data_IF_298910727891
#
_entry.id   IF_298910727891
#
_cell.length_a   1.000
_cell.length_b   1.000
_cell.length_c   1.000
_cell.angle_alpha   90.00
_cell.angle_beta   90.00
_cell.angle_gamma   90.00
#
_symmetry.space_group_name_H-M   'P 1'
#
loop_
_entity.id
_entity.type
_entity.pdbx_description
1 polymer ?
#
# COMPACT_ATOMS: atom_id res chain seq x y z
N UNK A 1 69.55 -42.48 17.53
CA UNK A 1 68.75 -41.61 18.15
C UNK A 1 67.65 -40.82 17.80
N UNK A 2 66.37 -40.81 18.36
CA UNK A 2 65.26 -40.42 17.39
C UNK A 2 64.94 -39.30 17.72
N UNK A 3 64.35 -38.86 16.86
CA UNK A 3 63.35 -37.61 16.34
C UNK A 3 62.54 -37.62 15.32
N UNK A 4 61.62 -38.39 15.24
CA UNK A 4 59.82 -37.54 15.10
C UNK A 4 59.55 -36.63 13.46
N UNK A 5 59.00 -37.63 12.68
CA UNK A 5 57.62 -37.19 11.53
C UNK A 5 56.87 -36.33 12.54
N UNK A 6 56.70 -34.67 12.16
CA UNK A 6 55.56 -33.96 12.48
C UNK A 6 54.50 -34.10 11.21
N UNK A 7 53.47 -35.46 10.96
CA UNK A 7 52.40 -34.92 10.45
C UNK A 7 51.08 -33.79 10.65
N UNK A 8 51.23 -33.39 9.86
CA UNK A 8 50.46 -32.37 10.20
C UNK A 8 49.11 -32.30 9.41
N UNK A 9 47.70 -33.16 10.08
CA UNK A 9 46.59 -33.17 9.52
C UNK A 9 45.65 -31.74 9.42
N UNK A 10 45.48 -31.16 8.08
CA UNK A 10 44.60 -29.94 8.10
C UNK A 10 43.30 -30.88 8.22
N UNK A 11 42.57 -30.86 9.54
CA UNK A 11 41.49 -31.30 9.72
C UNK A 11 40.69 -30.16 9.14
N UNK A 12 39.42 -30.76 7.84
CA UNK A 12 38.42 -30.36 7.92
C UNK A 12 37.92 -29.21 8.86
N UNK A 13 37.62 -28.01 8.88
CA UNK A 13 36.55 -27.36 9.60
C UNK A 13 35.63 -26.91 8.45
N UNK A 14 34.75 -27.39 7.43
CA UNK A 14 33.54 -26.82 7.24
C UNK A 14 32.30 -26.51 8.34
N UNK A 15 33.33 -24.91 9.08
CA UNK A 15 32.13 -24.28 9.19
C UNK A 15 31.10 -24.07 8.61
N UNK A 16 30.04 -24.84 8.76
CA UNK A 16 28.89 -23.88 7.96
C UNK A 16 28.14 -23.39 8.70
N UNK A 17 28.30 -21.86 7.87
CA UNK A 17 28.01 -20.60 8.50
C UNK A 17 26.65 -20.74 7.85
N UNK A 18 25.64 -21.38 8.17
CA UNK A 18 24.59 -21.09 7.99
C UNK A 18 24.12 -19.37 8.56
N UNK A 19 24.72 -18.39 7.75
CA UNK A 19 24.42 -17.47 8.61
C UNK A 19 22.69 -17.04 8.39
N UNK A 20 21.60 -17.37 9.47
CA UNK A 20 20.37 -16.67 9.59
C UNK A 20 20.89 -15.23 9.31
N UNK A 21 20.31 -15.34 7.95
CA UNK A 21 20.01 -13.74 7.18
C UNK A 21 18.87 -13.24 7.98
N UNK A 22 19.12 -12.63 8.74
CA UNK A 22 18.46 -11.26 9.72
C UNK A 22 17.32 -10.79 8.08
N UNK A 23 16.20 -11.23 8.54
CA UNK A 23 14.95 -10.51 7.54
C UNK A 23 14.39 -9.18 8.03
N UNK A 24 15.13 -8.63 7.96
CA UNK A 24 14.65 -7.40 8.48
C UNK A 24 15.14 -6.42 7.33
N UNK A 25 13.75 -5.94 7.47
CA UNK A 25 13.79 -4.68 6.31
C UNK A 25 14.66 -3.48 6.56
N UNK A 26 15.72 -2.83 5.45
CA UNK A 26 17.08 -2.43 5.59
C UNK A 26 16.55 -1.00 5.98
N UNK A 27 15.49 -0.80 5.01
CA UNK A 27 15.12 0.12 4.52
C UNK A 27 14.06 1.04 4.75
N UNK A 28 13.72 2.20 5.38
CA UNK A 28 12.27 2.50 6.28
C UNK A 28 13.04 3.91 6.00
N UNK A 29 11.88 4.19 5.29
CA UNK A 29 12.00 5.92 4.70
C UNK A 29 10.16 6.54 4.68
N UNK A 30 10.43 7.60 5.74
CA UNK A 30 9.16 8.31 5.42
C UNK A 30 8.53 9.40 4.37
N UNK A 31 7.73 9.24 3.60
CA UNK A 31 7.63 10.23 2.72
C UNK A 31 6.41 10.93 2.79
N UNK A 32 6.40 12.08 2.24
CA UNK A 32 4.57 13.06 1.82
C UNK A 32 4.23 12.46 0.82
N UNK A 33 2.68 12.30 0.94
CA UNK A 33 1.96 11.91 -0.06
C UNK A 33 1.21 12.95 -0.56
N UNK A 34 0.22 12.55 -1.54
CA UNK A 34 -0.92 13.44 -2.26
C UNK A 34 -1.99 12.15 -2.53
N UNK A 35 -2.93 12.28 -0.77
CA UNK A 35 -4.09 11.44 -1.40
C UNK A 35 -5.50 11.93 -2.41
N UNK A 36 -5.88 11.58 -3.32
CA UNK A 36 -7.09 11.82 -4.40
C UNK A 36 -8.07 10.79 -4.08
N UNK A 37 -9.45 11.36 -3.96
CA UNK A 37 -10.88 10.66 -4.34
C UNK A 37 -10.89 11.06 -4.91
N UNK A 38 -11.15 9.57 -6.15
CA UNK A 38 -12.23 9.52 -7.51
C UNK A 38 -13.69 10.14 -7.39
N UNK A 39 -14.30 11.28 -7.89
CA UNK A 39 -15.47 11.96 -7.77
C UNK A 39 -16.11 11.84 -9.04
N UNK A 40 -17.29 11.44 -8.83
CA UNK A 40 -18.35 11.78 -10.37
C UNK A 40 -18.45 13.19 -10.63
N UNK A 41 -18.43 13.96 -9.73
CA UNK A 41 -18.73 15.53 -10.56
C UNK A 41 -17.48 16.33 -10.82
N UNK A 42 -17.53 17.18 -11.83
CA UNK A 42 -16.05 18.13 -11.62
C UNK A 42 -16.31 19.07 -10.87
N UNK A 43 -17.39 19.61 -10.41
CA UNK A 43 -17.12 20.41 -9.22
C UNK A 43 -16.43 19.82 -7.70
N UNK A 44 -16.58 18.67 -7.58
CA UNK A 44 -16.04 18.39 -6.62
C UNK A 44 -14.22 17.99 -6.34
N UNK A 45 -14.03 17.96 -7.61
CA UNK A 45 -12.67 18.02 -8.55
C UNK A 45 -11.83 18.68 -6.71
N UNK A 46 -12.33 20.29 -6.67
CA UNK A 46 -11.09 20.92 -6.00
C UNK A 46 -11.22 20.57 -4.12
N UNK A 47 -12.15 19.73 -3.85
CA UNK A 47 -11.89 19.06 -2.79
C UNK A 47 -11.65 17.94 -2.87
N UNK A 48 -11.05 17.48 -3.45
CA UNK A 48 -10.98 15.63 -3.58
C UNK A 48 -9.29 15.58 -3.31
N UNK A 49 -8.70 16.87 -3.25
CA UNK A 49 -7.31 16.24 -2.40
C UNK A 49 -7.04 16.72 -1.37
N UNK A 50 -5.94 15.67 -0.76
CA UNK A 50 -5.84 15.50 0.95
C UNK A 50 -4.17 15.66 0.71
N UNK A 51 -3.65 16.39 1.31
CA UNK A 51 -1.84 16.50 0.72
C UNK A 51 -0.93 16.31 2.01
N UNK A 52 -0.14 15.75 2.47
CA UNK A 52 0.63 15.87 3.48
C UNK A 52 0.47 14.74 4.09
N UNK A 53 -0.09 13.69 3.38
CA UNK A 53 -0.18 11.94 4.13
C UNK A 53 0.79 12.02 4.42
N UNK A 54 1.48 10.90 5.67
CA UNK A 54 2.79 10.29 5.89
C UNK A 54 2.30 8.94 5.60
N UNK A 55 3.40 8.08 4.64
CA UNK A 55 3.78 7.27 3.99
C UNK A 55 4.97 6.66 4.75
N UNK A 56 4.61 5.15 5.09
CA UNK A 56 6.04 5.00 5.49
C UNK A 56 6.09 3.43 4.46
N UNK A 57 7.16 4.00 3.90
CA UNK A 57 7.66 2.62 2.80
C UNK A 57 9.33 2.19 3.85
N UNK A 58 8.49 0.59 3.56
CA UNK A 58 9.95 -0.43 3.94
C UNK A 58 10.14 -1.43 2.93
N UNK A 59 11.17 -1.86 2.33
CA UNK A 59 11.56 -2.79 1.01
C UNK A 59 12.73 -3.80 2.18
N UNK A 60 12.50 -4.94 1.71
CA UNK A 60 13.34 -5.94 2.15
C UNK A 60 13.44 -6.68 0.78
N UNK A 61 14.93 -7.14 1.05
CA UNK A 61 15.85 -7.27 0.03
C UNK A 61 15.59 -6.51 -1.72
N UNK A 62 15.63 -6.93 -2.90
CA UNK A 62 15.26 -6.58 -4.00
C UNK A 62 14.18 -5.85 -4.23
N UNK A 63 12.69 -7.18 -3.95
CA UNK A 63 11.49 -6.92 -4.24
C UNK A 63 10.09 -7.30 -3.36
N UNK A 64 10.37 -7.55 -1.97
CA UNK A 64 9.58 -6.91 -0.88
C UNK A 64 9.23 -5.58 -0.38
N UNK A 65 8.12 -5.19 -0.93
CA UNK A 65 7.61 -4.01 -0.46
C UNK A 65 6.40 -3.60 0.50
N UNK A 66 6.37 -2.74 1.47
CA UNK A 66 5.48 -2.80 2.34
C UNK A 66 5.19 -1.49 2.81
N UNK A 67 4.04 -0.83 2.73
CA UNK A 67 3.59 0.54 2.97
C UNK A 67 2.43 0.79 4.23
N UNK A 68 2.51 1.53 4.76
CA UNK A 68 1.90 1.71 5.73
C UNK A 68 1.68 3.14 6.03
N UNK A 69 0.47 4.03 6.33
CA UNK A 69 -0.31 4.94 5.95
C UNK A 69 -1.51 4.73 6.96
N UNK A 70 -2.07 6.59 7.46
CA UNK A 70 -3.09 6.75 8.27
C UNK A 70 -4.09 7.20 6.61
N UNK A 71 -5.02 6.60 6.45
CA UNK A 71 -6.35 7.37 5.80
C UNK A 71 -6.37 9.21 6.24
N UNK A 72 -6.67 10.39 5.46
CA UNK A 72 -7.29 11.63 5.98
C UNK A 72 -8.59 11.41 7.16
N UNK A 73 -8.56 11.77 8.09
CA UNK A 73 -9.37 11.63 8.59
C UNK A 73 -10.86 12.74 8.05
N UNK A 74 -10.43 13.66 7.29
CA UNK A 74 -11.28 13.92 7.07
C UNK A 74 -12.40 12.93 5.56
N UNK A 75 -11.69 11.98 5.59
CA UNK A 75 -12.83 10.92 4.50
C UNK A 75 -13.75 9.83 5.91
N UNK A 76 -12.94 9.40 6.90
CA UNK A 76 -13.41 8.74 7.90
C UNK A 76 -14.11 9.11 8.92
N UNK A 77 -13.45 10.14 9.65
CA UNK A 77 -13.88 10.43 11.03
C UNK A 77 -12.99 9.94 12.46
N UNK A 78 -12.27 8.80 11.77
CA UNK A 78 -11.89 7.85 12.98
C UNK A 78 -10.22 7.49 12.09
N UNK A 79 -9.32 7.36 12.97
CA UNK A 79 -8.27 7.03 12.34
C UNK A 79 -8.27 5.35 11.55
N UNK A 80 -7.97 5.70 10.56
CA UNK A 80 -8.01 4.13 9.79
C UNK A 80 -6.55 3.54 9.02
N UNK A 81 -5.57 3.52 10.12
CA UNK A 81 -4.20 2.74 9.61
C UNK A 81 -4.53 1.60 8.28
N UNK A 82 -3.76 1.97 7.42
CA UNK A 82 -3.52 1.01 6.26
C UNK A 82 -2.17 0.17 6.48
N UNK A 83 -1.69 -1.03 6.64
CA UNK A 83 -0.89 -1.58 6.35
C UNK A 83 -0.74 -2.94 4.96
N UNK A 84 -0.31 -2.56 4.00
CA UNK A 84 -0.04 -3.38 3.00
C UNK A 84 1.08 -3.63 2.13
N UNK A 85 1.69 -5.19 1.98
CA UNK A 85 2.44 -5.82 1.64
C UNK A 85 2.47 -6.37 0.25
N UNK A 86 3.29 -6.60 -0.45
CA UNK A 86 3.40 -7.32 -1.65
C UNK A 86 4.58 -7.64 -2.61
N UNK A 87 5.08 -7.64 -3.77
CA UNK A 87 6.45 -7.61 -4.58
C UNK A 87 6.29 -7.04 -5.50
N UNK A 88 7.38 -6.15 -6.42
CA UNK A 88 8.01 -5.73 -7.34
C UNK A 88 7.55 -6.55 -8.70
N UNK A 89 6.62 -6.88 -9.60
CA UNK A 89 6.78 -7.28 -10.77
C UNK A 89 8.22 -6.97 -11.65
N UNK A 90 8.33 -8.32 -12.56
CA UNK A 90 9.18 -7.88 -13.78
C UNK A 90 9.51 -6.30 -14.17
N UNK A 91 8.14 -5.57 -15.21
CA UNK A 91 7.44 -4.86 -14.90
C UNK A 91 7.96 -3.32 -14.30
N UNK A 92 7.97 -3.53 -13.10
CA UNK A 92 8.74 -2.75 -12.14
C UNK A 92 6.92 -2.29 -11.08
N UNK A 93 5.89 -2.83 -11.89
CA UNK A 93 4.41 -2.30 -11.56
C UNK A 93 4.65 -2.92 -9.62
N UNK A 94 4.17 -2.55 -8.80
CA UNK A 94 3.86 -3.00 -7.45
C UNK A 94 2.45 -3.60 -6.56
N UNK A 95 2.02 -4.66 -6.57
CA UNK A 95 0.89 -5.08 -6.27
C UNK A 95 0.90 -5.15 -4.72
N UNK A 96 0.08 -4.76 -3.95
CA UNK A 96 -0.27 -4.35 -2.36
C UNK A 96 -1.12 -5.34 -1.61
N UNK A 97 -0.91 -6.24 -0.90
CA UNK A 97 -2.03 -6.29 -0.07
C UNK A 97 -2.72 -6.46 1.48
N UNK A 98 -3.15 -6.30 1.93
CA UNK A 98 -3.40 -6.57 3.05
C UNK A 98 -5.20 -6.68 3.81
N UNK A 99 -5.35 -6.56 5.35
CA UNK A 99 -6.82 -6.55 5.86
C UNK A 99 -7.23 -5.61 5.01
N UNK A 100 -6.93 -4.41 5.38
CA UNK A 100 -7.87 -3.52 4.73
C UNK A 100 -7.94 -3.11 3.61
N UNK A 101 -7.51 -3.62 2.58
CA UNK A 101 -7.46 -3.26 1.19
C UNK A 101 -6.30 -4.04 0.34
N UNK A 102 -6.14 -3.39 -0.89
CA UNK A 102 -4.95 -3.71 -1.77
C UNK A 102 -4.51 -2.47 -2.83
N UNK A 103 -3.58 -2.15 -3.16
CA UNK A 103 -2.82 -1.33 -3.81
C UNK A 103 -2.33 -1.67 -5.13
N UNK A 104 -2.50 -1.11 -6.25
CA UNK A 104 -1.65 -1.14 -7.93
C UNK A 104 -1.11 -0.12 -8.12
N UNK A 105 0.49 -0.38 -7.98
CA UNK A 105 1.02 1.13 -7.87
C UNK A 105 1.94 1.00 -9.26
N UNK A 106 2.21 1.98 -9.77
CA UNK A 106 2.75 2.28 -11.22
C UNK A 106 4.15 2.42 -10.67
N UNK A 107 5.10 1.79 -11.81
CA UNK A 107 6.50 1.53 -11.49
C UNK A 107 7.38 2.77 -11.33
N UNK A 108 8.22 3.17 -10.14
CA UNK A 108 9.16 3.54 -9.95
C UNK A 108 10.53 3.16 -9.45
N UNK A 109 11.20 4.03 -8.88
CA UNK A 109 11.94 3.74 -7.86
C UNK A 109 11.52 3.06 -6.60
N UNK A 110 11.36 3.99 -6.07
CA UNK A 110 10.46 3.52 -4.39
C UNK A 110 8.67 3.31 -4.77
N UNK A 111 8.45 4.06 -5.25
CA UNK A 111 6.51 4.11 -5.15
C UNK A 111 6.31 5.07 -6.10
N UNK A 112 6.04 4.85 -7.33
CA UNK A 112 5.08 5.35 -7.97
C UNK A 112 3.44 6.03 -7.04
N UNK A 113 2.64 6.75 -8.30
CA UNK A 113 1.34 6.82 -8.03
C UNK A 113 0.12 5.13 -7.90
N UNK A 114 -0.36 5.14 -6.76
CA UNK A 114 -1.00 4.00 -6.16
C UNK A 114 -2.75 4.10 -6.40
N UNK A 115 -2.97 3.22 -6.93
CA UNK A 115 -4.54 2.84 -7.38
C UNK A 115 -5.05 1.81 -6.15
N UNK A 116 -5.53 2.51 -4.76
CA UNK A 116 -6.21 1.74 -3.88
C UNK A 116 -7.33 1.19 -3.23
N UNK A 117 -7.54 0.49 -3.14
CA UNK A 117 -9.11 -0.36 -2.78
C UNK A 117 -9.05 -1.11 -1.52
N UNK A 118 -10.30 -0.16 -0.23
CA UNK A 118 -10.37 -1.01 0.84
C UNK A 118 -11.52 -1.53 0.83
N UNK A 119 -11.08 -1.85 2.14
CA UNK A 119 -12.25 -2.38 2.81
C UNK A 119 -12.37 -2.53 4.60
N UNK A 120 -13.19 -2.89 4.91
CA UNK A 120 -13.53 -2.86 6.06
C UNK A 120 -12.99 -1.48 7.13
N UNK A 121 -13.55 -0.65 6.47
CA UNK A 121 -13.15 0.77 6.93
C UNK A 121 -13.83 1.02 7.74
N UNK A 122 -13.42 2.12 8.88
CA UNK A 122 -14.11 2.84 9.85
C UNK A 122 -14.56 3.80 9.67
N UNK A 123 -16.23 4.52 10.22
CA UNK A 123 -16.53 5.54 9.72
C UNK A 123 -17.37 6.04 11.02
N UNK A 124 -17.06 7.66 11.10
CA UNK A 124 -17.64 7.89 12.32
C UNK A 124 -18.19 9.71 11.87
N UNK A 125 -19.56 9.70 11.22
CA UNK A 125 -20.19 10.79 10.58
C UNK A 125 -19.73 12.02 11.09
N UNK A 126 -19.94 11.78 12.35
CA UNK A 126 -19.94 12.93 13.29
C UNK A 126 -18.85 13.73 13.66
N UNK A 127 -17.54 12.54 14.19
CA UNK A 127 -15.96 13.29 14.04
C UNK A 127 -15.76 13.98 12.84
N UNK A 128 -16.17 12.70 11.87
CA UNK A 128 -15.43 13.49 10.49
C UNK A 128 -15.93 14.56 10.02
N UNK A 129 -17.54 15.40 10.16
CA UNK A 129 -18.14 16.55 10.41
C UNK A 129 -16.91 17.77 11.12
N UNK A 130 -17.13 17.41 12.47
CA UNK A 130 -16.33 18.11 12.94
C UNK A 130 -14.97 18.85 12.94
N UNK A 131 -14.40 17.43 12.20
CA UNK A 131 -12.96 18.04 11.89
C UNK A 131 -13.19 18.39 10.22
N UNK A 132 -13.86 18.10 9.29
CA UNK A 132 -13.98 19.25 8.36
C UNK A 132 -14.44 20.77 8.39
N UNK A 133 -15.65 20.73 9.51
CA UNK A 133 -15.48 22.05 10.16
C UNK A 133 -14.34 22.74 10.64
N UNK A 134 -14.31 22.15 11.26
CA UNK A 134 -12.42 22.76 12.26
C UNK A 134 -11.40 23.28 11.27
N UNK A 135 -11.27 22.13 10.11
CA UNK A 135 -9.95 23.09 9.01
C UNK A 135 -10.71 24.15 8.00
N UNK A 136 -12.07 23.87 7.67
CA UNK A 136 -12.51 24.78 6.51
C UNK A 136 -12.63 26.12 6.98
N UNK A 137 -12.75 26.45 8.38
CA UNK A 137 -12.61 27.59 9.06
C UNK A 137 -14.12 28.05 8.71
N UNK A 138 -15.08 27.31 8.81
CA UNK A 138 -16.45 28.13 9.18
C UNK A 138 -16.96 28.22 7.59
N UNK A 139 -16.04 28.07 6.69
CA UNK A 139 -16.26 28.10 5.10
C UNK A 139 -17.27 27.18 4.73
N UNK A 140 -18.58 27.75 4.23
CA UNK A 140 -20.34 26.68 4.19
C UNK A 140 -19.41 25.59 2.66
N UNK A 141 -18.97 26.74 2.32
CA UNK A 141 -18.99 25.64 0.40
C UNK A 141 -18.28 24.59 0.59
N UNK A 142 -16.92 25.29 1.13
CA UNK A 142 -15.88 24.09 1.61
C UNK A 142 -16.31 22.94 2.32
N UNK A 143 -17.02 23.01 3.63
CA UNK A 143 -17.63 21.98 4.18
C UNK A 143 -18.51 21.31 3.30
N UNK A 144 -19.53 21.81 2.51
CA UNK A 144 -20.40 20.82 1.95
C UNK A 144 -19.45 20.32 1.20
N UNK A 145 -18.97 20.81 0.40
CA UNK A 145 -18.00 20.22 -1.04
C UNK A 145 -17.09 19.13 0.05
N UNK A 146 -16.34 19.17 0.90
CA UNK A 146 -15.75 17.87 1.43
C UNK A 146 -16.31 17.01 2.28
N UNK A 147 -17.80 17.72 2.54
CA UNK A 147 -18.62 15.78 3.27
C UNK A 147 -19.37 15.30 1.73
N UNK A 148 -19.10 15.87 0.78
CA UNK A 148 -19.75 14.90 -0.63
C UNK A 148 -18.73 14.48 -1.10
N UNK A 149 -17.29 15.00 -0.85
CA UNK A 149 -16.36 13.67 -1.29
C UNK A 149 -16.42 12.63 -0.11
N UNK A 150 -16.40 13.00 0.83
CA UNK A 150 -16.45 12.05 1.85
C UNK A 150 -17.68 11.17 1.75
N UNK A 151 -18.71 11.30 2.16
CA UNK A 151 -20.05 10.17 1.47
C UNK A 151 -19.59 9.56 -0.53
N UNK A 152 -19.02 9.95 -0.87
CA UNK A 152 -18.67 9.33 -2.41
C UNK A 152 -17.35 8.47 -2.02
N UNK A 153 -16.54 8.75 -1.16
CA UNK A 153 -15.94 8.01 -1.01
C UNK A 153 -16.21 6.54 -0.15
N UNK A 154 -16.69 7.27 0.96
CA UNK A 154 -17.52 5.86 1.64
C UNK A 154 -18.36 5.04 0.61
N UNK A 155 -19.41 5.62 -0.07
CA UNK A 155 -19.82 4.53 -0.87
C UNK A 155 -19.73 3.79 -1.76
N UNK A 156 -18.52 4.11 -2.38
CA UNK A 156 -17.09 3.54 -3.04
C UNK A 156 -17.12 2.32 -1.98
N UNK A 157 -16.32 2.80 -1.01
CA UNK A 157 -16.04 1.63 -0.56
C UNK A 157 -16.89 0.65 0.04
N UNK A 158 -18.09 0.96 0.27
CA UNK A 158 -19.48 -0.14 0.53
C UNK A 158 -19.68 -0.75 -0.70
N UNK A 159 -20.06 -0.25 -1.94
CA UNK A 159 -20.56 -0.71 -3.12
C UNK A 159 -19.35 -2.15 -3.82
N UNK A 160 -18.42 -1.66 -3.70
CA UNK A 160 -17.23 -2.79 -3.73
C UNK A 160 -15.56 -2.79 -2.72
N UNK A 161 -16.51 -3.85 -1.72
CA UNK A 161 -15.83 -4.51 -0.69
C UNK A 161 -14.63 -5.30 -1.64
N UNK A 162 -13.59 -5.05 -1.66
CA UNK A 162 -12.09 -5.45 -2.57
C UNK A 162 -12.53 -6.85 -2.04
N UNK A 163 -12.54 -7.48 -3.42
CA UNK A 163 -13.02 -9.33 -3.52
C UNK A 163 -12.18 -9.79 -2.61
N UNK A 164 -12.54 -10.88 -1.89
CA UNK A 164 -11.51 -11.61 -1.58
C UNK A 164 -11.02 -12.54 -2.26
N UNK A 165 -9.82 -12.16 -2.98
CA UNK A 165 -8.95 -13.54 -3.63
C UNK A 165 -8.64 -14.76 -2.86
N UNK A 166 -9.29 -15.76 -3.36
CA UNK A 166 -8.91 -16.95 -2.72
C UNK A 166 -7.86 -17.45 -1.79
N UNK A 167 -7.90 -17.22 -0.67
CA UNK A 167 -6.18 -17.85 0.02
C UNK A 167 -5.61 -19.06 -0.30
N UNK A 168 -6.38 -19.61 -1.53
CA UNK A 168 -5.87 -20.84 -2.20
C UNK A 168 -5.26 -21.03 -3.49
N UNK A 169 -3.88 -20.50 -3.87
CA UNK A 169 -3.27 -20.28 -5.09
C UNK A 169 -2.54 -21.77 -4.69
N UNK A 170 -2.83 -23.12 -4.16
CA UNK A 170 -1.81 -24.41 -4.51
C UNK A 170 -0.83 -23.88 -5.69
N UNK A 171 0.50 -23.76 -6.44
CA UNK A 171 1.15 -23.90 -6.73
C UNK A 171 0.88 -25.09 -8.09
N UNK A 172 -0.17 -24.77 -9.49
CA UNK A 172 0.26 -25.58 -10.39
C UNK A 172 1.24 -25.19 -11.65
N UNK A 173 2.01 -25.95 -11.40
CA UNK A 173 3.41 -26.19 -12.17
C UNK A 173 2.67 -26.18 -13.65
N UNK A 174 2.85 -25.45 -14.55
CA UNK A 174 2.94 -25.53 -15.78
C UNK A 174 1.58 -24.83 -16.51
N UNK A 175 1.39 -24.67 -17.63
CA UNK A 175 1.17 -24.52 -19.23
C UNK A 175 0.83 -23.51 -18.94
N UNK A 176 1.29 -23.28 -20.54
CA UNK A 176 1.42 -22.36 -21.43
C UNK A 176 0.00 -20.98 -22.02
N UNK A 177 0.40 -20.11 -21.85
CA UNK A 177 -0.15 -18.56 -22.89
C UNK A 177 -1.69 -18.74 -23.35
N UNK A 178 -2.75 -17.89 -23.69
CA UNK A 178 -1.99 -16.18 -23.88
C UNK A 178 -2.58 -14.85 -23.29
N UNK A 179 -2.08 -13.77 -23.40
CA UNK A 179 -2.57 -12.30 -22.95
C UNK A 179 -4.00 -12.17 -23.25
N UNK A 180 -4.69 -12.44 -22.04
CA UNK A 180 -5.76 -11.49 -21.60
C UNK A 180 -5.26 -9.99 -21.17
N UNK A 181 -5.35 -8.97 -21.74
CA UNK A 181 -5.31 -7.75 -21.23
C UNK A 181 -6.38 -7.12 -20.33
N UNK A 182 -6.34 -6.93 -19.37
CA UNK A 182 -7.85 -6.57 -18.21
C UNK A 182 -8.02 -5.46 -18.66
N UNK A 183 -9.51 -5.54 -19.58
CA UNK A 183 -10.15 -4.93 -19.97
C UNK A 183 -11.58 -5.25 -19.59
N UNK A 184 -11.39 -4.28 -18.38
CA UNK A 184 -13.04 -5.28 -17.84
C UNK A 184 -13.58 -4.19 -16.81
N UNK A 185 -14.10 -2.95 -17.11
CA UNK A 185 -15.14 -2.37 -16.39
C UNK A 185 -14.41 -1.32 -15.06
N UNK A 186 -13.97 -0.04 -15.48
CA UNK A 186 -13.75 1.32 -14.74
C UNK A 186 -15.06 1.73 -13.95
N UNK A 187 -14.43 0.98 -12.90
CA UNK A 187 -15.51 1.54 -11.09
C UNK A 187 -14.81 0.87 -9.93
N UNK A 188 -13.48 0.36 -9.54
CA UNK A 188 -13.22 -0.19 -8.56
C UNK A 188 -11.75 0.94 -7.25
N UNK A 189 -11.66 2.15 -7.73
CA UNK A 189 -10.81 2.54 -7.26
C UNK A 189 -12.07 3.46 -6.20
N UNK A 190 -11.17 3.37 -4.93
CA UNK A 190 -11.21 4.07 -3.83
C UNK A 190 -10.42 5.32 -3.42
N UNK A 191 -9.24 5.40 -3.93
CA UNK A 191 -8.67 6.16 -3.99
C UNK A 191 -6.97 6.07 -4.27
N UNK A 192 -6.79 7.13 -4.96
CA UNK A 192 -5.09 7.44 -5.70
C UNK A 192 -4.23 7.86 -4.35
N UNK A 193 -2.88 7.61 -4.07
CA UNK A 193 -2.38 7.80 -3.01
C UNK A 193 -0.58 7.71 -4.19
N UNK A 194 -0.14 9.70 -4.48
CA UNK A 194 0.61 9.79 -4.75
C UNK A 194 2.33 10.08 -4.05
N UNK A 195 3.04 9.31 -4.12
CA UNK A 195 4.32 9.62 -3.28
C UNK A 195 4.96 10.82 -3.94
N UNK A 196 5.45 11.73 -3.04
CA UNK A 196 6.21 13.17 -3.33
C UNK A 196 7.64 12.56 -3.12
N UNK A 197 8.19 13.06 -4.18
CA UNK A 197 9.83 12.91 -3.56
C UNK A 197 10.76 14.25 -3.51
#
# INVERSE_FOLDING_TARGET
>A
MKTKIFLMIFACSLYSQIGLAKNSFKDQQSHRAVYLVPVSKASLIKYSYFTNVAVEIRQRGVNEIKIEYSLPLELTGVENKVELSGTKNSDGSVLLYGNDGSANCAPAEVLGRCEMKYKNLQFDHEARRQVIESISGGDVEEVAGRLLVAEEFEGLVKENPAAVLPSNIENPQGSTLPGEIFRGGDSEIHGILEVLF
#
